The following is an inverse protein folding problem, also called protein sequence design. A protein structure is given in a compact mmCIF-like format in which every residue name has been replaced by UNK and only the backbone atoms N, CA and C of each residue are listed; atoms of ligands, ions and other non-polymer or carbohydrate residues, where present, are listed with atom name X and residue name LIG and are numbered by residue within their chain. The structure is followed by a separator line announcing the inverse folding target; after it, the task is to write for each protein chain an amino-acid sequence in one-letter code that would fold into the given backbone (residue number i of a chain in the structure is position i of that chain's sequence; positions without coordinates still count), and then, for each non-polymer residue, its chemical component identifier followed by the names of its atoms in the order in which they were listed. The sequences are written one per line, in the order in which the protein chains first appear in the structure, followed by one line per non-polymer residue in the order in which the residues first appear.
data_IF_823782024447
#
_entry.id   IF_823782024447
#
_cell.length_a   1.000
_cell.length_b   1.000
_cell.length_c   1.000
_cell.angle_alpha   90.00
_cell.angle_beta   90.00
_cell.angle_gamma   90.00
#
_symmetry.space_group_name_H-M   'P 1'
#
loop_
_entity.id
_entity.type
_entity.pdbx_description
1 polymer ?
#
# COMPACT_ATOMS: atom_id res chain seq x y z
N UNK A 1 -7.91 -29.63 9.09
CA UNK A 1 -7.35 -30.23 8.27
C UNK A 1 -6.46 -28.82 7.48
N UNK A 2 -4.65 -28.24 7.59
CA UNK A 2 -4.81 -26.91 7.36
C UNK A 2 -4.34 -27.05 5.79
N UNK A 3 -5.27 -25.99 5.03
CA UNK A 3 -4.87 -25.45 4.05
C UNK A 3 -3.49 -24.67 3.91
N UNK A 4 -2.89 -24.87 3.28
CA UNK A 4 -1.30 -24.29 2.91
C UNK A 4 -1.49 -23.31 1.22
N UNK A 5 -2.11 -22.63 1.20
CA UNK A 5 -1.59 -21.66 -0.13
C UNK A 5 -0.17 -21.48 -0.32
N UNK A 6 0.45 -21.85 -1.25
CA UNK A 6 1.82 -21.74 -1.17
C UNK A 6 1.95 -20.29 -2.92
N UNK A 7 1.80 -19.37 -2.67
CA UNK A 7 2.04 -18.25 -3.51
C UNK A 7 3.60 -18.17 -3.67
N UNK A 8 3.44 -18.52 -5.23
CA UNK A 8 4.91 -18.82 -5.39
C UNK A 8 5.13 -17.50 -6.25
N UNK A 9 5.86 -16.31 -6.09
CA UNK A 9 5.85 -15.24 -6.77
C UNK A 9 7.24 -15.23 -7.09
N UNK A 10 7.68 -16.14 -8.37
CA UNK A 10 8.78 -15.88 -9.29
C UNK A 10 9.59 -14.73 -9.60
N UNK A 11 10.53 -13.78 -8.89
CA UNK A 11 11.02 -12.60 -9.40
C UNK A 11 12.77 -13.14 -10.16
N UNK A 12 12.64 -13.20 -11.17
CA UNK A 12 14.02 -13.96 -12.36
C UNK A 12 14.47 -12.56 -12.38
N UNK A 13 15.23 -11.86 -11.36
CA UNK A 13 16.07 -10.71 -12.16
C UNK A 13 17.71 -11.13 -12.16
N UNK A 14 18.04 -11.10 -13.13
CA UNK A 14 19.58 -11.42 -13.43
C UNK A 14 20.19 -10.46 -13.64
N UNK A 15 21.20 -9.76 -12.56
CA UNK A 15 22.15 -8.78 -12.63
C UNK A 15 23.59 -9.46 -12.91
N UNK A 16 24.03 -8.86 -13.85
CA UNK A 16 25.45 -9.09 -14.24
C UNK A 16 26.31 -8.43 -13.83
N UNK A 17 27.23 -8.98 -13.30
CA UNK A 17 28.02 -8.20 -12.30
C UNK A 17 29.51 -7.37 -13.28
N UNK A 18 29.82 -6.34 -12.67
CA UNK A 18 31.31 -6.22 -13.24
C UNK A 18 31.92 -5.25 -11.55
N UNK A 19 33.29 -5.62 -11.53
CA UNK A 19 34.16 -5.52 -10.21
C UNK A 19 34.92 -4.23 -10.59
N UNK A 20 35.28 -3.16 -9.87
CA UNK A 20 36.49 -2.40 -9.72
C UNK A 20 36.45 -1.37 -8.31
N UNK A 21 37.43 -1.40 -7.66
CA UNK A 21 38.73 -1.82 -7.32
C UNK A 21 39.31 -0.43 -6.47
N UNK A 22 40.13 -0.78 -5.27
CA UNK A 22 41.45 -0.03 -4.85
C UNK A 22 40.60 1.08 -3.61
N UNK A 23 41.22 1.07 -2.65
CA UNK A 23 42.46 0.68 -1.71
C UNK A 23 42.48 2.40 -1.33
N UNK A 24 43.43 2.68 -0.11
CA UNK A 24 43.90 1.93 0.72
C UNK A 24 43.88 2.91 2.15
N UNK A 25 44.33 2.37 3.58
CA UNK A 25 45.12 2.52 4.66
C UNK A 25 45.93 4.05 5.22
N UNK A 26 45.16 4.21 6.18
CA UNK A 26 46.17 3.82 7.85
C UNK A 26 47.10 5.13 7.74
N UNK A 27 47.49 5.90 8.79
CA UNK A 27 47.65 5.51 10.22
C UNK A 27 47.81 6.92 11.05
N UNK A 28 47.31 6.91 12.74
CA UNK A 28 47.92 7.21 14.00
C UNK A 28 48.43 8.66 13.96
N UNK A 29 48.96 9.67 14.88
CA UNK A 29 48.85 9.01 16.15
C UNK A 29 49.53 10.57 17.33
N UNK A 30 48.52 11.12 18.15
CA UNK A 30 49.33 11.28 19.49
C UNK A 30 50.13 12.76 20.01
N UNK A 31 49.62 13.11 21.00
CA UNK A 31 50.06 13.80 22.28
C UNK A 31 51.21 15.29 21.50
N UNK A 32 50.50 16.11 22.79
CA UNK A 32 51.07 16.57 23.71
C UNK A 32 50.94 17.20 24.79
N UNK A 33 50.77 17.85 25.95
CA UNK A 33 50.55 18.13 27.65
C UNK A 33 51.16 19.22 27.82
N UNK A 34 50.63 19.88 28.57
CA UNK A 34 51.52 20.88 29.79
C UNK A 34 50.70 21.88 30.28
N UNK A 35 49.77 21.85 31.47
CA UNK A 35 50.63 22.09 32.87
C UNK A 35 50.15 23.28 33.65
N UNK A 36 49.60 23.45 34.18
CA UNK A 36 49.39 23.87 35.62
C UNK A 36 49.63 25.30 36.03
N UNK A 37 49.09 26.31 36.65
CA UNK A 37 49.35 27.12 37.67
C UNK A 37 48.07 27.44 38.64
N UNK A 38 48.08 27.77 40.38
CA UNK A 38 46.89 27.90 40.81
C UNK A 38 47.34 28.67 41.82
N UNK A 39 46.27 29.91 42.10
CA UNK A 39 46.44 30.01 43.72
C UNK A 39 45.52 31.19 43.83
N UNK A 40 44.79 30.59 45.21
CA UNK A 40 43.87 31.43 46.31
C UNK A 40 43.31 32.74 46.05
N UNK A 41 41.88 33.07 46.32
CA UNK A 41 41.16 32.93 47.42
C UNK A 41 40.34 34.46 48.24
N UNK A 42 39.34 34.51 48.14
CA UNK A 42 38.93 34.93 49.28
C UNK A 42 37.16 35.15 49.49
N UNK A 43 36.48 34.93 50.22
CA UNK A 43 35.19 34.48 50.61
C UNK A 43 34.26 35.91 50.24
N UNK A 44 32.63 36.08 50.74
CA UNK A 44 31.70 35.45 50.90
C UNK A 44 30.25 35.76 50.72
N UNK A 45 29.48 34.83 50.44
CA UNK A 45 27.96 35.02 50.80
C UNK A 45 27.21 36.02 49.78
N UNK A 46 26.58 35.09 48.69
CA UNK A 46 24.91 35.31 49.12
C UNK A 46 23.92 34.29 48.52
N UNK A 47 22.91 34.22 48.93
CA UNK A 47 22.36 32.72 48.24
C UNK A 47 21.89 32.49 46.67
N UNK A 48 22.32 31.52 46.39
CA UNK A 48 21.47 31.12 44.83
C UNK A 48 20.41 30.28 45.30
N UNK A 49 19.07 30.65 44.13
CA UNK A 49 18.03 29.28 43.99
C UNK A 49 18.43 28.31 43.45
N UNK A 50 17.97 27.43 43.47
CA UNK A 50 18.33 25.84 42.88
C UNK A 50 18.23 25.85 41.59
N UNK A 51 18.38 26.27 40.33
CA UNK A 51 18.60 26.29 39.09
C UNK A 51 18.11 24.95 38.64
N UNK A 52 16.51 24.85 38.81
CA UNK A 52 15.83 23.38 38.40
C UNK A 52 15.89 23.20 36.74
N UNK A 53 16.92 23.07 36.21
CA UNK A 53 17.26 22.71 34.88
C UNK A 53 15.88 22.29 34.27
N UNK A 54 15.31 23.04 33.67
CA UNK A 54 13.91 22.44 32.77
C UNK A 54 14.56 21.87 31.55
N UNK A 55 14.51 20.34 31.92
CA UNK A 55 14.48 19.23 30.71
C UNK A 55 14.00 19.96 29.32
N UNK A 56 14.12 20.10 28.20
CA UNK A 56 13.58 20.32 26.82
C UNK A 56 12.57 19.58 26.71
N UNK A 57 11.38 19.63 26.10
CA UNK A 57 10.46 19.49 25.71
C UNK A 57 10.86 18.39 24.86
N UNK A 58 11.03 16.80 24.73
CA UNK A 58 11.68 16.15 23.57
C UNK A 58 10.42 15.99 22.06
N UNK A 59 9.40 16.37 22.28
CA UNK A 59 8.63 16.48 21.09
C UNK A 59 8.63 17.61 20.41
N UNK A 60 8.76 17.32 19.00
CA UNK A 60 8.92 18.76 17.90
C UNK A 60 7.75 18.37 17.06
N UNK A 61 7.00 19.63 16.81
CA UNK A 61 5.93 19.82 15.79
C UNK A 61 6.38 19.23 13.96
N UNK A 62 6.03 18.61 13.54
CA UNK A 62 6.33 18.39 12.00
C UNK A 62 5.16 18.58 11.27
N UNK A 63 5.46 18.20 10.08
CA UNK A 63 4.08 18.08 8.67
C UNK A 63 4.04 16.89 8.39
N UNK A 64 2.84 16.49 7.78
CA UNK A 64 2.28 15.20 7.94
C UNK A 64 3.14 14.48 6.90
N UNK A 65 3.87 15.45 5.73
CA UNK A 65 4.95 14.45 5.12
C UNK A 65 6.28 14.10 6.00
N UNK A 66 6.77 14.41 6.83
CA UNK A 66 7.25 14.77 7.59
C UNK A 66 7.29 13.59 8.51
N UNK A 67 5.73 12.99 8.91
CA UNK A 67 5.32 11.86 9.88
C UNK A 67 5.59 10.91 9.27
N UNK A 68 4.77 10.70 8.00
CA UNK A 68 5.12 9.51 6.79
C UNK A 68 6.22 9.20 6.58
N UNK A 69 7.60 10.10 5.94
CA UNK A 69 8.62 9.77 6.13
C UNK A 69 9.17 8.61 7.18
N UNK A 70 8.29 9.29 8.60
CA UNK A 70 9.32 8.84 9.65
C UNK A 70 8.93 7.46 10.43
N UNK A 71 7.76 7.04 10.18
CA UNK A 71 7.16 5.65 9.87
C UNK A 71 6.48 4.93 8.72
N UNK A 72 6.93 4.23 7.85
CA UNK A 72 5.61 3.96 7.34
C UNK A 72 4.73 3.17 7.34
N UNK A 73 3.78 3.12 6.53
CA UNK A 73 2.22 2.57 6.91
C UNK A 73 1.52 3.58 8.05
N UNK A 74 1.49 4.85 8.09
CA UNK A 74 1.29 5.79 9.19
C UNK A 74 -0.10 5.69 9.19
N UNK A 75 -0.87 6.37 9.89
CA UNK A 75 -2.66 6.50 9.69
C UNK A 75 -2.84 7.56 9.08
N UNK A 76 -3.85 8.42 8.87
CA UNK A 76 -4.27 9.79 8.89
C UNK A 76 -5.28 9.93 9.81
N UNK A 77 -5.13 11.62 9.38
CA UNK A 77 -6.73 11.77 10.60
C UNK A 77 -7.59 11.31 9.91
N UNK A 78 -8.99 11.35 10.97
CA UNK A 78 -10.32 11.26 10.56
C UNK A 78 -10.75 12.16 10.03
N UNK A 79 -11.90 11.66 9.23
CA UNK A 79 -12.99 12.30 8.59
C UNK A 79 -13.58 13.24 9.49
N UNK A 80 -13.61 14.82 9.33
CA UNK A 80 -14.22 16.01 10.24
C UNK A 80 -13.09 15.97 11.27
N UNK A 81 -12.15 15.50 11.44
CA UNK A 81 -11.05 16.18 12.79
C UNK A 81 -10.70 17.40 12.19
N UNK A 82 -10.50 17.94 13.12
CA UNK A 82 -9.80 19.58 14.04
C UNK A 82 -8.56 19.59 14.65
N UNK A 83 -8.46 21.08 14.76
CA UNK A 83 -6.76 21.10 15.92
C UNK A 83 -5.66 19.91 15.32
N UNK A 84 -6.03 19.35 14.43
CA UNK A 84 -4.98 18.30 13.41
C UNK A 84 -3.53 18.79 13.67
N UNK A 85 -2.43 18.38 14.64
CA UNK A 85 -1.30 18.41 14.65
C UNK A 85 -0.50 16.91 15.22
N UNK A 86 0.58 17.22 14.12
CA UNK A 86 1.81 16.14 14.35
C UNK A 86 2.79 16.48 15.20
N UNK A 87 3.47 15.57 15.62
CA UNK A 87 4.79 15.96 16.61
C UNK A 87 5.42 14.35 16.12
N UNK A 88 7.11 14.58 16.58
CA UNK A 88 7.89 13.07 16.80
C UNK A 88 9.04 13.72 17.75
N UNK A 89 8.94 12.75 18.25
CA UNK A 89 9.76 12.09 19.76
C UNK A 89 10.88 11.44 19.23
N UNK A 90 12.55 12.15 18.92
CA UNK A 90 13.56 11.15 18.73
C UNK A 90 14.03 10.81 19.23
N UNK A 91 13.99 10.92 20.79
CA UNK A 91 14.76 10.45 21.43
C UNK A 91 13.82 8.75 22.36
N UNK A 92 12.61 8.86 21.30
CA UNK A 92 12.15 7.07 22.15
C UNK A 92 12.48 6.24 21.02
N UNK A 93 13.39 6.57 19.87
CA UNK A 93 13.95 6.08 18.96
C UNK A 93 14.54 5.52 19.11
N UNK A 94 15.51 4.51 18.81
CA UNK A 94 16.77 3.66 18.64
C UNK A 94 17.01 2.78 17.34
N UNK A 95 17.60 3.85 16.45
CA UNK A 95 18.55 3.39 15.16
C UNK A 95 19.29 2.09 15.11
N UNK A 96 19.96 2.00 16.44
CA UNK A 96 21.42 0.72 16.56
C UNK A 96 19.80 -0.56 16.69
N UNK A 97 18.84 -0.54 17.18
CA UNK A 97 18.02 -1.37 17.44
C UNK A 97 16.82 -1.69 16.29
N UNK A 98 17.22 -0.76 15.16
CA UNK A 98 15.85 -0.99 14.43
C UNK A 98 14.47 0.24 14.96
N UNK A 99 14.72 0.61 15.92
CA UNK A 99 13.33 1.09 16.52
C UNK A 99 13.52 2.70 15.99
N UNK A 100 12.08 2.90 15.32
CA UNK A 100 12.01 4.22 14.56
C UNK A 100 11.31 5.24 15.78
N UNK A 101 11.38 6.70 15.46
CA UNK A 101 10.98 7.65 16.49
C UNK A 101 9.74 7.66 16.86
N UNK A 102 9.06 8.29 18.09
CA UNK A 102 7.59 8.33 17.94
C UNK A 102 6.94 9.13 17.03
N UNK A 103 6.36 8.83 16.43
CA UNK A 103 5.10 9.47 15.85
C UNK A 103 3.99 9.44 16.75
N UNK A 104 3.78 10.98 16.82
CA UNK A 104 2.35 11.22 17.04
C UNK A 104 0.99 12.00 16.74
N UNK A 105 0.05 11.99 16.34
CA UNK A 105 -0.71 12.94 16.10
C UNK A 105 -2.44 13.19 17.33
N UNK A 106 -2.34 14.80 17.05
CA UNK A 106 -3.34 14.89 18.17
C UNK A 106 -4.03 15.21 17.30
N UNK A 107 -5.59 15.14 17.46
CA UNK A 107 -6.73 16.11 17.01
C UNK A 107 -8.21 16.21 17.80
N UNK A 108 -9.10 16.85 17.51
CA UNK A 108 -10.42 16.84 18.23
C UNK A 108 -11.54 16.29 17.12
N UNK A 109 -11.82 15.30 17.53
CA UNK A 109 -13.49 14.97 17.00
C UNK A 109 -14.94 15.07 17.87
N UNK A 110 -15.63 15.36 17.27
CA UNK A 110 -16.86 15.24 17.99
C UNK A 110 -16.78 16.21 19.55
N UNK A 111 -15.90 17.16 19.71
CA UNK A 111 -15.53 17.61 20.72
C UNK A 111 -14.14 17.03 21.35
N UNK A 112 -13.95 15.80 21.92
CA UNK A 112 -13.28 15.34 22.11
C UNK A 112 -11.77 14.61 21.87
N UNK A 113 -10.78 15.34 22.63
CA UNK A 113 -9.31 15.38 22.32
C UNK A 113 -9.17 13.50 21.69
N UNK A 114 -8.68 13.04 21.06
CA UNK A 114 -7.76 12.19 20.80
C UNK A 114 -6.37 12.14 20.44
N UNK A 115 -5.33 11.23 20.82
CA UNK A 115 -3.93 11.44 20.74
C UNK A 115 -3.85 9.59 19.91
N UNK A 116 -3.21 9.75 18.88
CA UNK A 116 -2.66 8.63 18.38
C UNK A 116 -1.06 8.40 17.79
N UNK A 117 -0.68 7.28 17.97
CA UNK A 117 0.74 7.23 18.20
C UNK A 117 1.25 6.04 17.06
N UNK A 118 2.12 6.25 16.45
CA UNK A 118 3.00 5.03 15.98
C UNK A 118 4.40 4.25 16.41
N UNK A 119 4.50 3.60 15.98
CA UNK A 119 6.39 3.34 16.22
C UNK A 119 6.82 2.16 15.70
N UNK A 120 7.55 2.38 14.64
CA UNK A 120 8.23 1.60 13.60
C UNK A 120 9.11 0.54 15.17
N UNK A 121 9.61 -0.93 14.80
CA UNK A 121 10.27 -1.49 15.35
C UNK A 121 10.08 -1.55 17.10
N UNK A 122 8.96 -0.88 17.42
CA UNK A 122 8.16 -1.07 18.72
C UNK A 122 8.13 -2.94 18.87
N UNK A 123 8.30 -3.20 19.96
CA UNK A 123 7.46 -4.90 20.47
C UNK A 123 6.06 -4.66 20.43
N UNK A 124 5.37 -6.02 20.12
CA UNK A 124 3.73 -6.06 20.10
C UNK A 124 3.18 -5.20 21.17
N UNK A 125 3.76 -5.54 22.50
CA UNK A 125 3.52 -5.43 23.74
C UNK A 125 3.99 -3.94 24.32
N UNK A 126 4.62 -3.44 23.08
CA UNK A 126 5.18 -2.22 24.03
C UNK A 126 3.88 -1.28 24.04
N UNK A 127 4.09 -0.59 25.20
CA UNK A 127 3.38 0.97 25.76
C UNK A 127 3.80 1.96 25.25
N UNK A 128 3.30 2.30 23.72
CA UNK A 128 3.91 3.55 22.97
C UNK A 128 2.63 4.78 23.11
N UNK A 129 1.36 4.35 24.04
CA UNK A 129 0.40 5.22 24.42
C UNK A 129 0.53 6.27 25.45
N UNK A 130 1.69 5.84 26.35
CA UNK A 130 1.84 6.84 27.16
C UNK A 130 0.63 7.23 28.55
N UNK A 131 -0.86 6.27 28.47
CA UNK A 131 -1.25 6.71 29.15
C UNK A 131 -1.29 6.30 30.87
N UNK A 132 -0.77 6.93 31.59
CA UNK A 132 -0.61 6.50 32.89
C UNK A 132 -2.01 6.85 34.03
N UNK A 133 -3.07 5.83 33.43
CA UNK A 133 -4.35 5.13 33.81
C UNK A 133 -3.97 3.88 34.75
N UNK A 134 -5.31 3.32 35.29
CA UNK A 134 -5.23 2.43 35.85
C UNK A 134 -6.45 1.13 34.52
N UNK A 135 -6.08 0.66 33.75
CA UNK A 135 -7.45 -0.22 33.52
C UNK A 135 -8.23 -0.85 34.00
N UNK A 136 -9.41 -0.48 33.86
CA UNK A 136 -11.19 -1.12 34.57
C UNK A 136 -11.31 -1.80 34.20
N UNK A 137 -11.10 -1.85 32.25
CA UNK A 137 -11.99 -2.91 31.54
C UNK A 137 -10.73 -3.39 30.89
N UNK A 138 -10.77 -4.43 30.03
CA UNK A 138 -9.54 -4.95 29.18
C UNK A 138 -8.21 -5.50 29.64
N UNK A 139 -6.87 -6.06 28.49
CA UNK A 139 -7.76 -5.98 27.19
C UNK A 139 -8.66 -6.93 26.72
N UNK A 140 -9.14 -6.25 25.88
CA UNK A 140 -10.64 -6.77 24.69
C UNK A 140 -10.50 -7.63 23.64
N UNK A 141 -10.41 -8.06 23.36
CA UNK A 141 -9.56 -8.66 21.55
C UNK A 141 -10.63 -7.87 20.75
N UNK A 142 -10.08 -7.30 19.39
CA UNK A 142 -10.90 -6.81 18.47
C UNK A 142 -10.11 -6.96 17.17
N UNK A 143 -10.72 -7.48 15.56
CA UNK A 143 -10.12 -6.74 14.60
C UNK A 143 -10.89 -5.55 13.59
N UNK A 144 -9.48 -5.18 13.58
CA UNK A 144 -9.84 -3.93 12.24
C UNK A 144 -9.74 -4.09 11.04
N UNK A 145 -11.22 -3.89 10.39
CA UNK A 145 -11.47 -4.43 9.07
C UNK A 145 -10.71 -3.93 7.85
N UNK A 146 -10.61 -2.34 8.40
CA UNK A 146 -9.85 -1.92 7.28
C UNK A 146 -8.04 -1.80 7.16
N UNK A 147 -7.80 -2.63 8.36
CA UNK A 147 -6.53 -2.83 8.47
C UNK A 147 -5.60 -4.57 8.10
N UNK A 148 -4.46 -4.44 7.24
CA UNK A 148 -4.14 -5.86 7.65
C UNK A 148 -4.95 -7.12 6.88
N UNK A 149 -5.94 -6.30 5.80
CA UNK A 149 -6.42 -7.04 5.06
C UNK A 149 -7.92 -7.62 5.65
N UNK A 150 -8.32 -6.72 6.33
CA UNK A 150 -9.12 -7.22 7.63
C UNK A 150 -9.44 -7.97 9.07
N UNK A 151 -7.87 -8.56 8.80
CA UNK A 151 -7.43 -9.55 9.97
C UNK A 151 -6.46 -8.77 11.11
N UNK A 152 -6.06 -7.54 10.92
CA UNK A 152 -5.32 -6.96 12.19
C UNK A 152 -6.08 -7.15 13.57
N UNK A 153 -5.65 -7.70 14.48
CA UNK A 153 -5.88 -7.79 15.70
C UNK A 153 -5.73 -6.55 16.64
N UNK A 154 -6.24 -6.21 17.29
CA UNK A 154 -6.35 -4.98 18.24
C UNK A 154 -6.77 -5.31 19.64
N UNK A 155 -6.23 -4.51 20.72
CA UNK A 155 -6.88 -5.02 21.84
C UNK A 155 -7.41 -3.33 22.56
N UNK A 156 -8.50 -3.89 23.09
CA UNK A 156 -9.29 -2.67 23.75
C UNK A 156 -8.86 -2.21 24.92
N UNK A 157 -9.40 -0.89 25.93
CA UNK A 157 -8.48 -0.73 27.19
C UNK A 157 -9.83 0.44 27.52
N UNK A 158 -10.49 0.34 28.64
CA UNK A 158 -10.95 1.21 29.32
C UNK A 158 -10.76 1.79 30.85
N UNK A 159 -10.39 2.81 31.08
CA UNK A 159 -10.27 3.23 32.72
C UNK A 159 -11.33 4.01 33.16
N UNK A 160 -11.90 3.87 33.98
CA UNK A 160 -13.19 4.66 35.05
C UNK A 160 -12.65 5.44 35.60
N UNK A 161 -12.40 6.76 36.24
CA UNK A 161 -12.32 7.33 37.14
C UNK A 161 -13.58 8.23 37.30
N UNK A 162 -13.44 9.11 38.68
CA UNK A 162 -14.47 9.99 38.90
C UNK A 162 -14.45 10.88 38.45
N UNK A 163 -13.75 11.47 37.51
CA UNK A 163 -13.47 12.47 36.52
C UNK A 163 -13.60 12.16 34.90
N UNK A 164 -14.15 11.20 34.77
CA UNK A 164 -14.37 10.45 33.49
C UNK A 164 -13.63 9.60 32.99
N UNK A 165 -13.55 9.01 31.83
CA UNK A 165 -13.38 8.09 31.16
C UNK A 165 -12.14 8.03 30.01
N UNK A 166 -11.01 7.29 29.94
CA UNK A 166 -10.23 7.10 28.94
C UNK A 166 -10.50 5.95 28.41
N UNK A 167 -10.56 5.64 26.86
CA UNK A 167 -10.72 4.87 26.00
C UNK A 167 -9.28 4.66 25.43
N UNK A 168 -8.73 3.60 25.10
CA UNK A 168 -7.88 3.16 24.72
C UNK A 168 -7.92 1.94 23.05
N UNK A 169 -7.18 1.97 22.19
CA UNK A 169 -7.30 0.63 21.51
C UNK A 169 -6.05 1.21 20.65
N UNK A 170 -4.92 -0.54 21.01
CA UNK A 170 -3.73 -0.79 20.06
C UNK A 170 -3.78 -1.78 19.05
N UNK A 171 -3.36 -1.26 18.01
CA UNK A 171 -3.17 -2.86 17.20
C UNK A 171 -1.40 -2.98 16.86
N UNK A 172 -0.90 -3.76 16.39
CA UNK A 172 0.59 -4.31 15.67
C UNK A 172 0.86 -5.12 14.38
N UNK A 173 0.75 -4.33 13.50
CA UNK A 173 1.06 -4.50 12.06
C UNK A 173 2.50 -5.80 12.08
N UNK A 174 2.35 -6.52 12.37
CA UNK A 174 3.41 -8.02 12.13
C UNK A 174 3.90 -8.23 11.36
N UNK A 175 3.62 -7.85 9.68
CA UNK A 175 4.53 -8.18 8.67
C UNK A 175 6.04 -6.90 8.41
N UNK A 176 5.94 -5.50 9.00
CA UNK A 176 6.49 -4.81 9.44
C UNK A 176 6.78 -3.96 10.43
N UNK A 177 6.27 -4.34 11.04
CA UNK A 177 6.58 -4.44 12.49
C UNK A 177 6.01 -2.81 13.29
N UNK A 178 5.25 -2.77 13.37
CA UNK A 178 4.88 -1.59 13.97
C UNK A 178 3.64 -1.29 14.51
N UNK A 179 3.76 -0.65 15.71
CA UNK A 179 2.43 -0.97 16.96
C UNK A 179 2.06 0.71 16.94
N UNK A 180 1.02 0.36 16.64
CA UNK A 180 0.02 1.71 16.96
C UNK A 180 -0.87 2.01 18.51
N UNK A 181 -1.30 2.86 18.45
CA UNK A 181 -2.50 3.10 19.38
C UNK A 181 -3.02 4.37 19.31
N UNK A 182 -4.41 4.44 19.90
CA UNK A 182 -5.39 5.48 19.92
C UNK A 182 -5.78 5.72 21.23
N UNK A 183 -5.85 7.00 21.53
CA UNK A 183 -6.80 7.01 23.08
C UNK A 183 -7.17 8.55 23.21
N UNK A 184 -8.49 8.49 23.70
CA UNK A 184 -9.31 9.68 24.12
C UNK A 184 -9.74 9.36 25.85
N UNK A 185 -9.42 10.70 26.41
CA UNK A 185 -10.30 11.04 27.52
C UNK A 185 -11.30 11.99 27.65
N UNK A 186 -12.50 11.54 27.63
CA UNK A 186 -13.66 12.81 28.03
C UNK A 186 -14.46 12.25 29.30
N UNK A 187 -15.46 12.74 29.56
CA UNK A 187 -16.45 13.01 30.82
C UNK A 187 -17.51 11.62 30.42
N UNK A 188 -17.87 11.47 29.26
CA UNK A 188 -18.84 10.39 29.12
C UNK A 188 -18.29 9.43 27.52
N UNK A 189 -17.94 8.38 28.09
CA UNK A 189 -17.78 7.65 26.31
C UNK A 189 -18.17 5.92 27.00
N UNK A 190 -19.72 6.08 27.50
CA UNK A 190 -20.89 5.05 27.02
C UNK A 190 -21.46 5.04 25.68
N UNK A 191 -21.12 3.94 25.13
CA UNK A 191 -21.45 3.61 23.96
C UNK A 191 -20.14 4.06 22.84
N UNK A 192 -19.57 4.95 23.12
CA UNK A 192 -18.24 5.28 22.26
C UNK A 192 -17.42 4.14 21.66
N UNK A 193 -17.39 3.90 20.32
CA UNK A 193 -16.80 3.46 19.54
C UNK A 193 -15.66 4.04 19.05
N UNK A 194 -14.11 3.27 19.98
CA UNK A 194 -13.12 4.07 19.49
C UNK A 194 -12.67 3.45 18.39
N UNK A 195 -12.81 2.09 18.17
CA UNK A 195 -12.44 0.80 16.95
C UNK A 195 -13.29 1.99 15.88
N UNK A 196 -13.93 2.40 15.48
CA UNK A 196 -14.29 2.92 14.69
C UNK A 196 -13.83 4.01 13.84
N UNK A 197 -13.32 4.76 15.12
CA UNK A 197 -11.98 6.07 14.71
C UNK A 197 -10.77 5.66 14.39
N UNK A 198 -10.35 4.37 14.65
CA UNK A 198 -9.37 3.71 14.40
C UNK A 198 -8.86 2.85 13.05
N UNK A 199 -10.55 2.38 12.44
CA UNK A 199 -10.69 1.96 11.17
C UNK A 199 -10.87 3.01 10.38
N UNK A 200 -11.54 4.57 10.56
CA UNK A 200 -10.95 5.89 9.67
C UNK A 200 -10.14 6.19 9.67
N UNK A 201 -8.77 5.91 10.32
CA UNK A 201 -7.31 6.49 10.24
C UNK A 201 -6.34 5.92 9.17
N UNK A 202 -7.02 4.80 8.96
CA UNK A 202 -6.82 3.71 7.84
C UNK A 202 -5.97 4.87 6.41
N UNK A 203 -4.73 4.44 6.16
CA UNK A 203 -4.51 5.13 4.87
C UNK A 203 -3.42 3.91 4.14
N UNK A 204 -4.47 3.69 3.09
CA UNK A 204 -4.13 2.97 2.04
C UNK A 204 -3.31 3.55 1.16
N UNK A 205 -2.96 5.16 0.82
CA UNK A 205 -1.70 5.79 0.09
C UNK A 205 -0.50 5.23 0.82
N UNK A 206 -0.35 5.43 1.88
CA UNK A 206 1.16 4.88 2.85
C UNK A 206 0.98 2.84 2.71
N UNK A 207 0.15 2.07 2.12
CA UNK A 207 0.38 0.93 2.17
C UNK A 207 1.70 1.23 1.39
N UNK A 208 3.11 -0.37 1.18
CA UNK A 208 4.15 -0.68 0.79
C UNK A 208 3.46 -0.66 -1.07
N UNK A 209 4.73 -0.26 -1.71
CA UNK A 209 4.36 -0.37 -3.25
C UNK A 209 3.42 0.51 -3.77
N UNK A 210 2.66 1.36 -2.88
CA UNK A 210 1.45 2.02 -3.41
C UNK A 210 2.05 3.24 -4.32
N UNK A 211 3.22 3.42 -3.94
CA UNK A 211 3.80 4.31 -5.16
C UNK A 211 4.64 4.14 -6.42
N UNK A 212 4.57 2.03 -6.85
CA UNK A 212 5.42 1.58 -7.00
C UNK A 212 4.77 2.15 -9.06
N UNK A 213 5.34 2.24 -9.94
CA UNK A 213 4.57 2.51 -11.53
C UNK A 213 4.43 0.77 -11.90
N UNK A 214 3.18 1.07 -11.35
CA UNK A 214 2.78 -0.41 -12.08
C UNK A 214 2.40 -0.85 -13.66
N UNK A 215 2.98 0.19 -14.82
CA UNK A 215 2.98 0.15 -16.17
C UNK A 215 3.86 1.06 -16.85
N UNK A 216 3.67 0.99 -18.02
CA UNK A 216 4.65 1.74 -19.05
C UNK A 216 4.47 2.99 -18.86
N UNK A 217 3.49 3.15 -18.67
CA UNK A 217 2.72 4.89 -18.08
C UNK A 217 2.72 5.55 -17.14
N UNK A 218 2.82 4.90 -15.82
CA UNK A 218 3.53 5.09 -14.86
C UNK A 218 4.77 5.17 -14.63
N UNK A 219 5.37 4.16 -15.43
CA UNK A 219 7.53 4.43 -15.60
C UNK A 219 7.77 5.80 -15.99
N UNK A 220 7.09 5.57 -17.70
CA UNK A 220 7.39 7.16 -18.38
C UNK A 220 7.05 8.71 -17.54
N UNK A 221 5.93 8.78 -16.75
CA UNK A 221 5.57 9.96 -16.69
C UNK A 221 5.53 10.16 -14.84
N UNK A 222 6.45 9.27 -14.12
CA UNK A 222 6.48 9.28 -12.99
C UNK A 222 4.76 9.47 -12.00
N UNK A 223 3.87 9.33 -12.38
CA UNK A 223 2.66 9.41 -12.27
C UNK A 223 1.88 8.04 -11.55
N UNK A 224 1.58 7.86 -10.02
CA UNK A 224 0.63 6.63 -10.05
C UNK A 224 -0.45 6.70 -9.66
N UNK A 225 -1.03 7.91 -9.76
CA UNK A 225 -2.13 7.85 -9.95
C UNK A 225 -2.71 9.26 -10.62
N UNK A 226 -4.17 9.48 -11.20
CA UNK A 226 -4.37 10.44 -11.77
C UNK A 226 -5.57 11.02 -11.48
N UNK A 227 -6.42 12.39 -11.75
CA UNK A 227 -7.54 12.66 -11.23
C UNK A 227 -8.20 12.48 -12.22
N UNK A 228 -8.31 12.27 -13.92
CA UNK A 228 -8.99 11.94 -14.57
C UNK A 228 -8.64 11.56 -16.04
N UNK A 229 -9.73 10.80 -16.80
CA UNK A 229 -8.85 10.02 -17.85
C UNK A 229 -8.05 10.89 -18.83
N UNK A 230 -8.33 12.07 -19.16
CA UNK A 230 -7.93 13.21 -19.66
C UNK A 230 -6.45 13.29 -19.27
N UNK A 231 -6.44 13.22 -18.18
CA UNK A 231 -5.04 13.64 -17.46
C UNK A 231 -3.99 12.32 -18.17
N UNK A 232 -4.71 11.45 -17.77
CA UNK A 232 -3.84 9.50 -18.32
C UNK A 232 -3.93 10.00 -19.98
N UNK A 233 -4.70 10.43 -20.81
CA UNK A 233 -3.91 10.13 -22.10
C UNK A 233 -3.49 11.69 -22.32
N UNK A 234 -3.20 12.25 -21.65
CA UNK A 234 -2.17 13.84 -21.79
C UNK A 234 -0.72 13.16 -21.18
N UNK A 235 -0.82 12.03 -20.76
CA UNK A 235 0.82 11.48 -20.28
C UNK A 235 1.52 10.23 -21.06
N UNK A 236 0.61 10.51 -22.19
CA UNK A 236 0.84 9.26 -23.28
C UNK A 236 1.67 10.21 -24.24
N UNK A 237 2.66 9.60 -25.14
CA UNK A 237 3.17 10.35 -26.10
C UNK A 237 2.88 9.77 -27.30
N UNK A 238 3.21 10.81 -28.25
CA UNK A 238 3.01 10.15 -29.83
C UNK A 238 3.49 8.81 -30.29
N UNK A 239 2.33 7.68 -30.57
CA UNK A 239 2.35 6.70 -31.26
C UNK A 239 1.67 5.74 -30.00
N UNK A 240 1.66 6.55 -29.16
CA UNK A 240 1.40 5.41 -27.98
C UNK A 240 -0.54 5.37 -28.26
N UNK A 241 -1.30 4.42 -27.61
CA UNK A 241 -2.92 4.94 -27.48
C UNK A 241 -4.00 4.44 -26.84
N UNK A 242 -4.95 5.14 -26.96
CA UNK A 242 -5.60 4.84 -25.54
C UNK A 242 -7.26 4.26 -26.39
N UNK A 243 -8.61 3.87 -25.81
CA UNK A 243 -9.47 3.59 -26.22
C UNK A 243 -10.17 3.42 -24.85
N UNK A 244 -11.77 3.83 -24.98
CA UNK A 244 -12.95 3.71 -24.33
C UNK A 244 -13.14 2.35 -24.09
N UNK A 245 -12.99 1.44 -23.34
CA UNK A 245 -14.03 0.02 -23.24
C UNK A 245 -14.99 -0.09 -22.01
N UNK A 246 -16.15 -0.89 -22.46
CA UNK A 246 -17.04 -1.24 -21.44
C UNK A 246 -16.29 -2.45 -20.98
N UNK A 247 -16.41 -2.75 -19.59
CA UNK A 247 -16.08 -4.21 -19.26
C UNK A 247 -17.60 -3.97 -18.49
N UNK A 248 -17.11 -5.67 -18.21
CA UNK A 248 -18.42 -6.29 -16.84
C UNK A 248 -17.52 -6.07 -15.58
N UNK A 249 -18.71 -5.55 -15.13
CA UNK A 249 -18.52 -4.84 -13.31
C UNK A 249 -17.66 -3.78 -13.34
N UNK A 250 -18.04 -2.73 -14.41
CA UNK A 250 -18.15 -1.58 -14.08
C UNK A 250 -19.17 -1.12 -14.54
N UNK A 251 -20.51 0.10 -14.15
CA UNK A 251 -21.46 0.76 -14.96
C UNK A 251 -20.96 1.82 -15.75
N UNK A 252 -20.01 2.54 -15.66
CA UNK A 252 -19.29 2.95 -16.47
C UNK A 252 -17.66 2.55 -17.60
N UNK A 253 -17.20 3.24 -18.65
CA UNK A 253 -16.02 2.91 -19.42
C UNK A 253 -15.20 3.27 -18.71
N UNK A 254 -14.09 2.35 -18.96
CA UNK A 254 -12.81 2.61 -18.28
C UNK A 254 -11.89 2.40 -19.53
N UNK A 255 -10.93 3.23 -19.23
CA UNK A 255 -9.67 3.62 -20.15
C UNK A 255 -8.66 2.58 -20.43
N UNK A 256 -8.73 1.83 -21.54
CA UNK A 256 -7.52 1.20 -22.40
C UNK A 256 -6.30 1.53 -22.90
N UNK A 257 -5.46 1.88 -22.65
CA UNK A 257 -3.94 3.10 -22.73
C UNK A 257 -2.86 1.59 -23.44
N UNK A 258 -2.30 1.84 -24.46
CA UNK A 258 -1.12 0.89 -25.10
C UNK A 258 0.06 1.52 -25.61
N UNK A 259 1.36 1.42 -25.14
CA UNK A 259 2.77 1.87 -25.74
C UNK A 259 2.54 1.55 -27.38
N UNK A 260 1.81 1.05 -27.80
CA UNK A 260 2.42 0.82 -29.35
C UNK A 260 0.67 -0.23 -30.08
N UNK A 261 0.37 1.49 -30.94
CA UNK A 261 -1.00 1.04 -31.99
C UNK A 261 -0.64 0.31 -33.11
N UNK A 262 -0.65 -0.54 -33.70
CA UNK A 262 -0.31 -1.02 -35.05
C UNK A 262 -1.32 -0.56 -36.20
N UNK A 263 -0.42 0.74 -37.06
CA UNK A 263 -0.91 1.18 -37.87
C UNK A 263 -1.59 0.76 -39.46
N UNK A 264 -1.99 -0.42 -39.62
CA UNK A 264 -2.38 -1.60 -40.28
C UNK A 264 -4.30 -1.28 -40.38
N UNK A 265 -4.60 -1.61 -38.92
CA UNK A 265 -5.51 -1.71 -38.33
C UNK A 265 -6.29 -0.99 -37.00
N UNK A 266 -5.14 -0.30 -36.79
CA UNK A 266 -5.60 0.33 -35.53
C UNK A 266 -5.50 -0.52 -33.95
N UNK A 267 -5.34 -1.79 -33.89
CA UNK A 267 -5.25 -2.77 -33.31
C UNK A 267 -3.56 -2.24 -32.31
N UNK A 268 -3.81 -2.80 -31.07
CA UNK A 268 -2.50 -3.10 -29.61
C UNK A 268 -3.31 -4.63 -29.45
N UNK A 269 -1.72 -5.63 -29.11
CA UNK A 269 -1.55 -6.36 -28.16
C UNK A 269 -1.39 -6.60 -26.73
N UNK A 270 -0.90 -5.38 -26.53
CA UNK A 270 -0.93 -5.24 -24.78
C UNK A 270 -1.37 -3.83 -24.47
N UNK A 271 -2.04 -4.04 -23.31
CA UNK A 271 -2.56 -2.75 -23.24
C UNK A 271 -2.73 -2.73 -21.18
N UNK A 272 -2.70 -1.51 -20.79
CA UNK A 272 -2.78 -1.55 -19.82
C UNK A 272 -4.35 -1.18 -18.89
N UNK A 273 -5.28 -1.40 -18.44
CA UNK A 273 -6.70 -0.91 -18.07
C UNK A 273 -6.84 0.16 -16.67
N UNK A 274 -7.57 1.47 -17.07
CA UNK A 274 -7.14 2.63 -15.58
C UNK A 274 -8.86 2.65 -15.61
N UNK A 275 -9.10 2.14 -14.29
CA UNK A 275 -10.98 2.37 -13.83
C UNK A 275 -10.84 3.72 -12.61
N UNK A 276 -11.69 4.03 -12.68
CA UNK A 276 -11.90 4.57 -11.24
C UNK A 276 -12.10 4.34 -9.52
N UNK A 277 -11.60 3.89 -9.12
CA UNK A 277 -11.65 3.62 -7.80
C UNK A 277 -11.67 4.63 -6.66
N UNK A 278 -12.65 4.36 -6.10
CA UNK A 278 -12.61 5.57 -4.78
C UNK A 278 -12.49 7.22 -5.42
N UNK A 279 -13.06 7.70 -6.44
CA UNK A 279 -12.64 8.68 -7.44
C UNK A 279 -11.58 9.12 -8.04
N UNK A 280 -10.66 8.31 -7.56
CA UNK A 280 -9.08 8.53 -8.17
C UNK A 280 -8.93 7.48 -9.73
N UNK A 281 -8.12 8.11 -10.71
CA UNK A 281 -8.02 7.11 -11.62
C UNK A 281 -6.96 6.44 -11.57
N UNK A 282 -6.81 5.05 -11.38
CA UNK A 282 -5.80 4.08 -11.58
C UNK A 282 -5.97 3.04 -12.41
N UNK A 283 -4.40 2.49 -12.47
CA UNK A 283 -4.33 1.21 -12.90
C UNK A 283 -5.02 0.18 -12.08
N UNK A 284 -5.88 -0.80 -13.35
CA UNK A 284 -6.28 -1.67 -12.65
C UNK A 284 -6.11 -3.36 -13.06
N UNK A 285 -5.25 -3.27 -13.81
CA UNK A 285 -4.25 -4.64 -14.52
C UNK A 285 -4.35 -4.46 -16.24
N UNK A 286 -3.43 -5.53 -16.41
CA UNK A 286 -2.73 -5.33 -18.18
C UNK A 286 -3.36 -6.46 -18.43
N UNK A 287 -3.44 -6.81 -19.55
CA UNK A 287 -3.40 -8.03 -20.70
C UNK A 287 -2.46 -7.66 -21.75
N UNK A 288 -2.45 -8.90 -22.10
CA UNK A 288 -1.13 -9.01 -23.17
C UNK A 288 -1.84 -10.41 -24.25
N UNK A 289 -1.48 -9.94 -25.34
CA UNK A 289 -1.67 -11.18 -26.55
C UNK A 289 -0.24 -10.87 -27.02
N UNK A 290 0.07 -12.05 -28.15
CA UNK A 290 1.04 -11.84 -28.64
C UNK A 290 1.27 -11.20 -30.16
N UNK A 291 2.00 -9.82 -30.31
CA UNK A 291 2.14 -9.05 -31.29
C UNK A 291 1.04 -8.84 -32.31
N UNK A 292 0.81 -8.50 -33.33
CA UNK A 292 -0.36 -7.76 -34.35
C UNK A 292 -1.06 -9.13 -35.24
N UNK A 293 -0.40 -10.85 -34.61
CA UNK A 293 -1.24 -12.08 -35.02
C UNK A 293 -2.39 -11.99 -33.78
N UNK A 294 -2.52 -11.70 -32.96
CA UNK A 294 -3.09 -11.63 -31.44
C UNK A 294 -3.14 -10.74 -30.61
N UNK A 295 -4.09 -9.59 -31.79
CA UNK A 295 -4.70 -8.47 -30.88
C UNK A 295 -5.38 -8.47 -29.99
N UNK A 296 -5.97 -7.77 -28.80
CA UNK A 296 -6.70 -8.10 -28.09
C UNK A 296 -8.10 -7.64 -28.61
N UNK A 297 -9.19 -8.67 -27.83
CA UNK A 297 -10.52 -8.24 -28.35
C UNK A 297 -11.53 -7.77 -27.53
N UNK A 298 -13.03 -7.28 -27.33
CA UNK A 298 -14.02 -7.02 -26.71
C UNK A 298 -15.07 -7.67 -27.36
N UNK A 299 -15.68 -8.08 -26.44
CA UNK A 299 -17.21 -8.68 -26.79
C UNK A 299 -18.06 -8.51 -25.22
N UNK A 300 -18.90 -7.96 -25.32
CA UNK A 300 -20.01 -8.75 -24.06
C UNK A 300 -19.43 -8.16 -22.67
N UNK A 301 -18.71 -7.06 -22.98
CA UNK A 301 -18.13 -6.40 -21.57
C UNK A 301 -16.58 -7.83 -21.23
N UNK A 302 -16.34 -8.72 -22.11
CA UNK A 302 -15.12 -9.52 -21.77
C UNK A 302 -14.20 -9.07 -22.33
N UNK A 303 -12.77 -9.15 -22.15
CA UNK A 303 -11.65 -8.57 -22.53
C UNK A 303 -11.12 -10.50 -22.81
N UNK A 304 -10.82 -10.25 -24.33
CA UNK A 304 -9.83 -11.32 -24.68
C UNK A 304 -8.73 -11.42 -25.26
N UNK A 305 -7.66 -12.50 -24.99
CA UNK A 305 -6.62 -12.46 -25.02
C UNK A 305 -5.55 -13.55 -25.64
N UNK A 306 -4.52 -13.84 -25.15
CA UNK A 306 -3.76 -14.93 -25.42
C UNK A 306 -2.72 -15.15 -27.19
N UNK A 307 -2.56 -16.05 -26.87
CA UNK A 307 -1.94 -16.60 -28.66
C UNK A 307 -2.69 -17.43 -29.21
N UNK A 308 -1.19 -18.28 -29.96
CA UNK A 308 -1.95 -19.71 -30.18
C UNK A 308 -1.58 -21.24 -29.38
N UNK A 309 -1.27 -20.65 -28.10
CA UNK A 309 -0.94 -21.59 -27.30
C UNK A 309 -1.64 -21.85 -25.61
N UNK A 310 -1.91 -19.99 -26.01
CA UNK A 310 -3.15 -19.52 -24.81
C UNK A 310 -4.76 -18.84 -24.68
N UNK A 311 -5.82 -19.14 -24.64
CA UNK A 311 -6.46 -18.94 -24.62
C UNK A 311 -7.01 -18.07 -23.37
N UNK A 312 -7.67 -16.54 -23.01
CA UNK A 312 -7.42 -16.19 -21.74
C UNK A 312 -8.68 -15.03 -22.36
N UNK A 313 -9.60 -14.81 -21.06
CA UNK A 313 -10.49 -13.92 -20.95
C UNK A 313 -10.73 -12.99 -19.28
N UNK A 314 -11.09 -11.99 -19.30
CA UNK A 314 -10.51 -11.06 -18.36
C UNK A 314 -12.12 -10.04 -18.13
N UNK A 315 -12.61 -9.93 -16.74
CA UNK A 315 -13.52 -8.86 -16.71
C UNK A 315 -12.83 -8.02 -15.65
N UNK A 316 -13.74 -6.70 -15.12
CA UNK A 316 -13.50 -6.23 -14.27
C UNK A 316 -14.63 -6.19 -13.07
N UNK A 317 -13.27 -7.08 -11.72
CA UNK A 317 -14.27 -7.11 -10.65
C UNK A 317 -14.72 -6.04 -9.69
N UNK A 318 -16.28 -6.03 -9.50
CA UNK A 318 -16.82 -5.05 -8.70
C UNK A 318 -15.95 -5.10 -7.53
N UNK A 319 -15.65 -5.86 -6.80
CA UNK A 319 -15.68 -5.95 -4.97
C UNK A 319 -13.77 -5.53 -5.19
N UNK A 320 -13.19 -5.94 -6.29
CA UNK A 320 -12.08 -5.82 -5.92
C UNK A 320 -10.89 -4.50 -6.79
N UNK A 321 -12.04 -3.81 -8.01
CA UNK A 321 -11.94 -3.02 -8.69
C UNK A 321 -10.90 -3.01 -9.48
N UNK A 322 -10.58 -4.30 -9.93
CA UNK A 322 -9.13 -5.01 -10.59
C UNK A 322 -9.46 -5.91 -11.57
N UNK A 323 -8.90 -5.96 -13.02
CA UNK A 323 -9.13 -7.05 -13.78
C UNK A 323 -8.58 -8.36 -13.82
N UNK A 324 -9.90 -9.27 -13.42
CA UNK A 324 -9.70 -10.22 -12.93
C UNK A 324 -10.14 -11.31 -14.21
N UNK A 325 -8.84 -12.35 -14.54
CA UNK A 325 -8.88 -13.25 -15.45
C UNK A 325 -10.25 -14.29 -15.15
N UNK A 326 -10.76 -14.29 -16.07
CA UNK A 326 -12.26 -15.16 -15.91
C UNK A 326 -11.83 -16.46 -16.59
N UNK A 327 -11.39 -16.78 -17.71
CA UNK A 327 -11.00 -18.36 -18.35
C UNK A 327 -9.41 -17.98 -18.67
N UNK A 328 -8.67 -18.96 -18.43
CA UNK A 328 -7.63 -19.87 -18.94
C UNK A 328 -7.43 -20.89 -19.11
N UNK A 329 -7.10 -21.55 -20.73
CA UNK A 329 -6.86 -22.43 -21.06
C UNK A 329 -5.26 -22.41 -21.90
N UNK A 330 -4.78 -23.54 -21.89
CA UNK A 330 -3.13 -23.77 -22.96
C UNK A 330 -2.96 -24.88 -23.18
N UNK A 331 -2.21 -25.15 -24.23
CA UNK A 331 -1.37 -26.69 -24.59
C UNK A 331 -0.29 -27.18 -24.36
N UNK A 332 0.24 -25.75 -23.16
CA UNK A 332 1.56 -25.94 -22.46
C UNK A 332 3.21 -26.00 -22.80
N UNK A 333 2.50 -25.77 -24.26
CA UNK A 333 3.95 -25.61 -25.33
C UNK A 333 4.75 -24.53 -24.32
N UNK A 334 3.98 -23.52 -24.52
CA UNK A 334 5.04 -22.48 -23.76
C UNK A 334 5.86 -22.56 -22.59
N UNK A 335 5.23 -23.11 -21.48
CA UNK A 335 5.69 -23.70 -20.48
C UNK A 335 6.47 -25.35 -20.33
N UNK A 336 6.00 -25.87 -22.06
CA UNK A 336 7.22 -27.34 -21.85
C UNK A 336 6.79 -28.16 -21.67
N UNK A 337 5.33 -28.51 -21.03
CA UNK A 337 4.60 -30.10 -20.17
C UNK A 337 4.34 -30.23 -21.60
N UNK A 338 3.59 -29.76 -22.69
CA UNK A 338 2.97 -29.97 -23.94
C UNK A 338 1.78 -30.75 -23.52
N UNK A 339 1.13 -30.24 -22.29
CA UNK A 339 -0.32 -30.92 -21.66
C UNK A 339 -1.52 -29.62 -21.72
N UNK A 340 -2.74 -30.00 -22.03
CA UNK A 340 -3.68 -28.78 -21.91
C UNK A 340 -3.93 -28.94 -20.57
N UNK A 341 -4.00 -27.74 -19.88
CA UNK A 341 -4.42 -27.05 -18.39
C UNK A 341 -4.71 -25.97 -18.53
N UNK A 342 -5.93 -25.81 -17.33
CA UNK A 342 -6.43 -24.53 -17.48
C UNK A 342 -7.66 -23.94 -16.71
N UNK A 343 -8.59 -23.72 -16.42
CA UNK A 343 -9.57 -23.54 -15.68
C UNK A 343 -10.87 -22.46 -16.90
N UNK A 344 -12.26 -22.39 -16.30
CA UNK A 344 -12.95 -21.57 -16.72
C UNK A 344 -14.04 -21.20 -15.53
N UNK A 345 -14.27 -20.59 -15.82
CA UNK A 345 -15.19 -19.70 -14.78
C UNK A 345 -16.98 -19.47 -15.61
N UNK A 346 -17.93 -19.82 -14.93
CA UNK A 346 -19.29 -19.88 -15.21
C UNK A 346 -19.37 -18.63 -15.25
N UNK A 347 -18.83 -17.80 -14.13
CA UNK A 347 -19.97 -16.27 -13.79
C UNK A 347 -18.63 -15.60 -13.67
N UNK A 348 -18.87 -13.96 -14.16
CA UNK A 348 -18.04 -12.69 -14.40
C UNK A 348 -17.76 -12.54 -12.24
N UNK A 349 -17.35 -13.29 -11.38
CA UNK A 349 -16.82 -13.28 -10.75
C UNK A 349 -15.67 -13.79 -9.86
N UNK A 350 -14.63 -13.36 -9.28
CA UNK A 350 -13.07 -13.99 -8.91
C UNK A 350 -13.21 -14.81 -7.88
N UNK A 351 -13.91 -14.68 -6.92
CA UNK A 351 -14.44 -15.96 -6.02
C UNK A 351 -15.29 -17.15 -5.77
N UNK A 352 -16.31 -16.91 -7.58
CA UNK A 352 -16.72 -18.05 -8.02
C UNK A 352 -15.90 -19.53 -8.16
N UNK A 353 -15.91 -20.43 -8.26
CA UNK A 353 -15.44 -21.62 -8.16
C UNK A 353 -14.87 -21.93 -9.50
N UNK A 354 -13.78 -22.00 -9.90
CA UNK A 354 -13.31 -22.30 -11.18
C UNK A 354 -13.59 -24.05 -11.48
N UNK A 355 -13.90 -24.51 -12.65
CA UNK A 355 -14.14 -26.03 -13.06
C UNK A 355 -12.64 -26.09 -14.54
N UNK A 356 -11.81 -26.55 -13.80
CA UNK A 356 -10.59 -27.56 -14.21
C UNK A 356 -11.46 -27.52 -15.75
N UNK A 357 -10.30 -27.43 -16.94
CA UNK A 357 -10.75 -27.94 -18.02
C UNK A 357 -9.71 -29.16 -18.35
N UNK A 358 -11.36 -29.71 -18.91
CA UNK A 358 -10.88 -31.45 -19.18
C UNK A 358 -11.50 -31.52 -20.62
N UNK A 359 -11.26 -30.50 -21.27
CA UNK A 359 -11.26 -30.63 -22.98
C UNK A 359 -10.12 -31.28 -23.67
N UNK A 360 -10.70 -31.64 -25.14
CA UNK A 360 -9.36 -32.11 -25.85
C UNK A 360 -9.10 -30.85 -26.62
N UNK A 361 -7.52 -31.36 -27.88
CA UNK A 361 -7.15 -30.55 -28.38
C UNK A 361 -7.72 -29.75 -29.40
N UNK A 362 -8.98 -30.58 -29.80
CA UNK A 362 -9.64 -29.99 -30.69
C UNK A 362 -10.90 -28.57 -29.94
N UNK A 363 -11.22 -28.90 -28.55
CA UNK A 363 -11.80 -28.00 -27.91
C UNK A 363 -11.09 -26.51 -27.63
N UNK A 364 -9.85 -26.98 -27.32
CA UNK A 364 -9.28 -25.67 -27.12
C UNK A 364 -9.03 -25.12 -28.31
N UNK A 365 -8.31 -25.37 -29.65
CA UNK A 365 -8.37 -24.78 -31.16
C UNK A 365 -9.84 -24.29 -31.12
N UNK A 366 -10.82 -24.89 -30.91
CA UNK A 366 -12.41 -24.18 -31.07
C UNK A 366 -12.64 -22.64 -30.23
N UNK A 367 -11.93 -23.09 -29.30
CA UNK A 367 -11.23 -21.72 -27.95
C UNK A 367 -11.13 -20.66 -28.74
N UNK A 368 -9.56 -20.95 -29.45
CA UNK A 368 -9.50 -20.25 -30.17
C UNK A 368 -9.66 -19.30 -31.37
N UNK A 369 -10.50 -20.64 -32.15
CA UNK A 369 -11.15 -19.82 -33.03
C UNK A 369 -12.09 -18.86 -32.69
N UNK A 370 -12.84 -19.50 -31.82
CA UNK A 370 -13.91 -18.59 -31.01
C UNK A 370 -13.78 -17.08 -30.85
N UNK A 371 -12.95 -16.81 -30.21
CA UNK A 371 -11.85 -15.72 -29.75
C UNK A 371 -11.28 -14.94 -31.14
N UNK A 372 -10.44 -15.87 -32.40
CA UNK A 372 -10.09 -14.77 -33.28
C UNK A 372 -11.46 -14.50 -34.35
N UNK A 373 -12.68 -14.73 -33.99
CA UNK A 373 -14.02 -14.07 -34.21
C UNK A 373 -14.77 -12.57 -33.85
N UNK A 374 -13.92 -12.31 -32.24
CA UNK A 374 -14.43 -11.66 -31.39
C UNK A 374 -14.00 -10.64 -32.42
N UNK A 375 -14.93 -8.88 -32.03
CA UNK A 375 -14.13 -7.65 -32.42
C UNK A 375 -13.20 -7.35 -32.03
N UNK A 376 -11.98 -6.59 -32.89
CA UNK A 376 -10.65 -6.14 -31.86
C UNK A 376 -11.12 -4.92 -31.78
N UNK A 377 -10.30 -4.73 -30.32
CA UNK A 377 -10.39 -3.36 -29.75
C UNK A 377 -9.30 -2.28 -30.94
N UNK A 378 -10.16 -1.24 -31.44
CA UNK A 378 -9.59 0.54 -32.29
C UNK A 378 -8.97 1.58 -31.10
N UNK A 379 -7.43 1.59 -31.60
CA UNK A 379 -7.18 2.77 -30.83
C UNK A 379 -7.28 3.86 -31.50
N UNK A 380 -7.27 4.80 -30.34
CA UNK A 380 -7.19 6.15 -31.07
C UNK A 380 -5.47 6.45 -30.63
N UNK A 381 -4.94 6.82 -32.06
CA UNK A 381 -2.80 7.10 -31.57
C UNK A 381 -2.76 8.97 -31.34
N UNK A 382 -2.12 8.86 -30.07
CA UNK A 382 -1.70 9.95 -29.96
C UNK A 382 -0.94 10.72 -31.02
N UNK A 383 -1.14 12.10 -31.69
CA UNK A 383 -0.49 12.74 -32.88
C UNK A 383 0.94 13.19 -32.26
#
# INVERSE_FOLDING_TARGET
MKKKLISIIAVLTMASACASGCGSTQTQETTDNAEVTEAATVEASAAAEEATVQMANPWVEISEEEANEACARLFKAPEGATNVTWRICKDLGNPEQGIGPLVQLDFTLDDMPFTARAQQGASEDADIAGNYVEWTVGPEDTTLANWGEGNMAGKFYRSIGDTGYVDMITWYDVEIGISYSLSVAAADLDGFDIQAVAEQMYNGENEPFADMPADFLQEQSGIVSFATYDDVIAALQPGQGYAYIKLTGSDEEVLAVTDLVFEADHSAYEISVYAKPNGKVSQVGNVSGNGSAYPLRLEDGILYAGDNHSYETYFLSKEYVSLMMKDYVSDGVNAGSNELTGFTREKNSFDDETTDFTGTQEDFENLLQERDKKPVIEFTIVE
#
